data_IF_158471194732
#
_entry.id   IF_158471194732
#
_cell.length_a   1.000
_cell.length_b   1.000
_cell.length_c   1.000
_cell.angle_alpha   90.00
_cell.angle_beta   90.00
_cell.angle_gamma   90.00
#
_symmetry.space_group_name_H-M   'P 1'
#
loop_
_entity.id
_entity.type
_entity.pdbx_description
1 polymer ?
#
# COMPACT_ATOMS: atom_id res chain seq x y z
N UNK A 1 -6.41 8.18 7.34
CA UNK A 1 -7.61 6.99 7.96
C UNK A 1 -8.23 7.28 9.02
N UNK A 2 -9.06 7.43 9.47
CA UNK A 2 -10.13 7.70 10.57
C UNK A 2 -10.49 6.11 11.61
N UNK A 3 -10.14 5.30 11.19
CA UNK A 3 -10.61 3.85 11.62
C UNK A 3 -9.82 4.13 13.62
N UNK A 4 -10.60 3.09 14.48
CA UNK A 4 -10.33 3.52 15.73
C UNK A 4 -9.47 2.67 16.37
N UNK A 5 -9.51 1.18 15.14
CA UNK A 5 -8.98 0.30 15.69
C UNK A 5 -7.97 -0.24 14.03
N UNK A 6 -7.01 -0.85 14.67
CA UNK A 6 -6.17 -1.32 13.79
C UNK A 6 -6.65 -2.54 12.72
N UNK A 7 -6.10 -3.03 11.69
CA UNK A 7 -6.75 -4.38 11.21
C UNK A 7 -6.09 -5.13 11.90
N UNK A 8 -7.15 -6.56 12.56
CA UNK A 8 -5.96 -7.58 13.27
C UNK A 8 -6.16 -8.61 12.75
N UNK A 9 -5.29 -9.64 12.57
CA UNK A 9 -5.23 -11.36 12.13
C UNK A 9 -6.66 -11.92 12.69
N UNK A 10 -6.93 -11.29 13.54
CA UNK A 10 -8.60 -12.12 14.00
C UNK A 10 -9.43 -11.97 13.25
N UNK A 11 -9.85 -10.59 12.54
CA UNK A 11 -10.83 -9.89 12.01
C UNK A 11 -11.10 -10.58 10.61
N UNK A 12 -9.90 -11.80 10.10
CA UNK A 12 -10.17 -12.46 9.54
C UNK A 12 -11.65 -13.42 9.42
N UNK A 13 -11.55 -14.25 10.83
CA UNK A 13 -13.36 -14.66 11.17
C UNK A 13 -14.03 -14.14 11.53
N UNK A 14 -14.06 -12.76 11.42
CA UNK A 14 -15.20 -11.64 11.95
C UNK A 14 -15.89 -11.06 11.06
N UNK A 15 -15.29 -10.57 9.15
CA UNK A 15 -15.96 -10.38 8.54
C UNK A 15 -15.85 -11.26 7.36
N UNK A 16 -16.92 -10.95 6.64
CA UNK A 16 -17.33 -11.63 4.98
C UNK A 16 -16.59 -10.95 4.05
N UNK A 17 -16.65 -9.80 4.23
CA UNK A 17 -15.78 -8.51 3.06
C UNK A 17 -15.72 -7.56 3.59
N UNK A 18 -15.06 -7.06 2.83
CA UNK A 18 -13.92 -5.73 2.97
C UNK A 18 -14.04 -4.51 1.92
N UNK A 19 -14.57 -3.52 2.36
CA UNK A 19 -14.91 -2.63 1.03
C UNK A 19 -13.37 -1.63 1.36
N UNK A 20 -12.95 -1.45 0.04
CA UNK A 20 -11.78 -0.56 0.05
C UNK A 20 -12.91 0.68 -0.81
N UNK A 21 -12.66 1.84 -0.03
CA UNK A 21 -12.93 2.87 -0.89
C UNK A 21 -11.82 4.57 -1.27
N UNK A 22 -11.67 4.27 -2.36
CA UNK A 22 -10.68 5.73 -2.68
C UNK A 22 -10.38 5.84 -4.51
N UNK A 23 -11.32 6.94 -4.94
CA UNK A 23 -11.11 7.26 -6.41
C UNK A 23 -9.99 8.08 -6.72
N UNK A 24 -9.12 7.43 -6.17
CA UNK A 24 -7.70 8.37 -6.53
C UNK A 24 -7.99 9.15 -5.36
N UNK A 25 -6.74 9.59 -4.65
CA UNK A 25 -6.06 9.66 -3.81
C UNK A 25 -5.45 11.56 -4.68
N UNK A 26 -6.12 12.55 -3.50
CA UNK A 26 -5.58 13.83 -3.37
C UNK A 26 -4.57 13.77 -2.21
N UNK A 27 -3.96 14.95 -2.44
CA UNK A 27 -2.55 15.03 -1.60
C UNK A 27 -2.96 16.90 -0.86
N UNK A 28 -3.66 17.12 0.02
CA UNK A 28 -4.08 16.49 1.23
C UNK A 28 -5.26 15.65 0.70
N UNK A 29 -5.68 14.65 1.93
CA UNK A 29 -7.00 13.51 1.38
C UNK A 29 -8.21 14.17 1.24
N UNK A 30 -8.98 14.40 0.20
CA UNK A 30 -10.14 14.65 0.17
C UNK A 30 -10.92 13.46 0.55
N UNK A 31 -11.70 14.12 1.67
CA UNK A 31 -12.42 12.21 2.65
C UNK A 31 -14.18 12.15 2.13
N UNK A 32 -13.18 11.66 0.52
CA UNK A 32 -14.56 11.34 0.00
C UNK A 32 -15.55 10.53 0.36
N UNK A 33 -14.84 9.13 1.54
CA UNK A 33 -15.11 8.24 2.02
C UNK A 33 -16.37 8.34 3.28
N UNK A 34 -16.46 9.71 3.29
CA UNK A 34 -17.25 9.77 4.34
C UNK A 34 -19.09 9.80 4.87
N UNK A 35 -19.63 9.51 3.29
CA UNK A 35 -20.44 9.01 2.63
C UNK A 35 -20.54 7.22 3.64
N UNK A 36 -19.51 6.48 3.33
CA UNK A 36 -19.85 5.60 3.78
C UNK A 36 -19.90 5.47 5.44
N UNK A 37 -19.26 6.70 6.21
CA UNK A 37 -19.41 7.06 7.19
C UNK A 37 -21.12 6.84 7.94
N UNK A 38 -21.94 6.88 7.50
CA UNK A 38 -23.37 7.44 7.62
C UNK A 38 -23.76 5.82 7.32
N UNK A 39 -22.98 5.15 6.90
CA UNK A 39 -23.68 3.48 7.31
C UNK A 39 -22.61 3.03 8.12
N UNK A 40 -23.80 2.01 9.01
CA UNK A 40 -23.09 1.30 10.46
C UNK A 40 -22.08 -0.20 9.74
N UNK A 41 -21.29 0.30 9.19
CA UNK A 41 -19.91 -0.69 8.90
C UNK A 41 -18.97 -0.25 10.34
N UNK A 42 -18.30 -1.25 10.44
CA UNK A 42 -17.05 -1.02 11.38
C UNK A 42 -15.64 -0.75 10.43
N UNK A 43 -15.07 0.30 10.71
CA UNK A 43 -13.87 0.86 10.73
C UNK A 43 -12.36 0.02 11.15
N UNK A 44 -11.82 -0.49 10.13
CA UNK A 44 -9.97 -0.64 10.33
C UNK A 44 -8.99 -0.12 9.88
N UNK A 45 -8.27 0.82 10.46
CA UNK A 45 -7.50 1.38 10.35
C UNK A 45 -5.83 0.56 9.54
N UNK A 46 -5.54 0.45 8.05
CA UNK A 46 -4.23 0.03 7.76
C UNK A 46 -2.85 1.22 8.05
N UNK A 47 -3.07 2.13 7.82
CA UNK A 47 -1.98 2.94 8.36
C UNK A 47 -2.28 4.22 8.95
N UNK A 48 -1.37 5.22 9.39
CA UNK A 48 -1.69 6.53 8.97
C UNK A 48 -1.27 7.19 7.74
N UNK A 49 -0.58 6.98 7.16
CA UNK A 49 -0.49 7.82 5.76
C UNK A 49 -1.12 6.57 4.64
N UNK A 50 -1.66 7.75 3.74
CA UNK A 50 -2.23 6.80 2.46
C UNK A 50 -1.37 5.75 1.11
N UNK A 51 -2.62 5.01 1.36
CA UNK A 51 -2.05 3.80 0.32
C UNK A 51 -2.75 3.91 -0.75
N UNK A 52 -1.90 3.10 -1.60
CA UNK A 52 -3.00 3.05 -3.26
C UNK A 52 -3.66 2.03 -2.57
N UNK A 53 -4.82 1.70 -3.55
CA UNK A 53 -5.55 0.95 -3.48
C UNK A 53 -5.22 -0.97 -3.68
N UNK A 54 -4.36 -0.93 -4.26
CA UNK A 54 -3.41 -2.30 -4.29
C UNK A 54 -2.80 -2.62 -3.03
N UNK A 55 -2.41 -0.98 -2.92
CA UNK A 55 -1.36 -1.20 -1.29
C UNK A 55 -2.13 -2.17 -0.22
N UNK A 56 -3.10 -1.07 -0.38
CA UNK A 56 -4.32 -1.35 1.06
C UNK A 56 -5.03 -2.98 0.91
N UNK A 57 -4.78 -3.28 -0.27
CA UNK A 57 -5.88 -4.66 -0.99
C UNK A 57 -4.47 -5.73 0.33
N UNK A 58 -3.10 -5.57 -0.85
CA UNK A 58 -1.81 -6.34 -0.03
C UNK A 58 -1.61 -6.69 1.54
N UNK A 59 -1.48 -5.18 1.75
CA UNK A 59 -1.68 -4.93 3.18
C UNK A 59 -2.85 -5.83 4.10
N UNK A 60 -3.92 -5.71 3.53
CA UNK A 60 -5.28 -6.26 4.23
C UNK A 60 -4.68 -8.51 4.39
N UNK A 61 -4.20 -8.30 3.05
CA UNK A 61 -4.27 -9.57 2.87
C UNK A 61 -2.86 -10.35 3.80
N UNK A 62 -2.03 -9.66 3.94
CA UNK A 62 -0.93 -9.90 5.17
C UNK A 62 -1.51 -10.44 6.48
N UNK A 63 -2.70 -9.34 6.46
CA UNK A 63 -2.66 -9.35 8.15
C UNK A 63 -3.80 -10.72 8.38
N UNK A 64 -4.81 -10.71 7.00
CA UNK A 64 -6.06 -11.84 7.31
C UNK A 64 -5.38 -12.69 6.94
N UNK A 65 -4.14 -13.27 6.00
CA UNK A 65 -4.26 -14.66 5.04
C UNK A 65 -3.24 -14.15 6.02
N UNK A 66 -2.05 -14.38 5.89
CA UNK A 66 -0.68 -14.77 6.62
C UNK A 66 -0.11 -14.29 7.94
N UNK A 67 -1.46 -13.83 9.21
CA UNK A 67 -1.59 -13.45 10.11
C UNK A 67 -0.49 -12.47 10.76
N UNK A 68 0.15 -11.67 9.82
CA UNK A 68 1.25 -10.87 10.07
C UNK A 68 0.87 -9.37 10.95
N UNK A 69 0.88 -8.84 12.48
CA UNK A 69 0.00 -7.85 12.59
C UNK A 69 0.71 -6.40 11.85
N UNK A 70 0.03 -5.57 11.96
CA UNK A 70 0.29 -4.68 10.58
C UNK A 70 1.91 -4.01 11.79
N UNK A 71 2.43 -3.96 12.83
CA UNK A 71 3.53 -3.43 13.07
C UNK A 71 4.87 -4.08 12.51
N UNK A 72 4.49 -5.36 12.06
CA UNK A 72 5.26 -6.48 11.24
C UNK A 72 5.78 -6.18 10.44
N UNK A 73 4.57 -5.62 9.83
CA UNK A 73 4.89 -4.98 7.95
C UNK A 73 6.02 -3.74 7.54
N UNK A 74 6.86 -4.26 7.21
CA UNK A 74 7.62 -3.14 6.13
C UNK A 74 6.97 -2.40 5.37
N UNK A 75 7.31 -1.34 5.95
CA UNK A 75 6.34 -0.26 4.50
C UNK A 75 7.95 0.88 3.85
N UNK A 76 7.74 1.04 2.64
CA UNK A 76 8.35 2.22 2.15
C UNK A 76 7.33 3.44 2.23
N UNK A 77 7.88 4.53 2.88
CA UNK A 77 7.11 5.57 3.31
C UNK A 77 7.56 6.22 2.13
N UNK A 78 6.76 6.91 1.00
CA UNK A 78 7.01 7.93 -0.18
C UNK A 78 8.49 7.81 -0.65
N UNK A 79 8.05 6.76 -1.72
CA UNK A 79 9.38 6.13 -2.54
C UNK A 79 9.51 6.96 -3.79
N UNK A 80 10.92 7.29 -3.96
CA UNK A 80 11.04 7.81 -5.37
C UNK A 80 10.88 6.71 -6.00
N UNK A 81 10.42 6.57 -7.37
CA UNK A 81 10.57 5.74 -8.32
C UNK A 81 11.48 6.17 -10.23
N UNK A 82 12.68 6.04 -9.50
CA UNK A 82 13.75 5.97 -10.79
C UNK A 82 13.18 5.25 -11.91
N UNK A 83 13.04 6.62 -13.35
CA UNK A 83 13.35 5.61 -14.77
C UNK A 83 15.09 5.56 -14.93
N UNK A 84 15.28 4.55 -15.50
CA UNK A 84 16.29 4.30 -15.79
C UNK A 84 16.99 3.77 -17.37
N UNK A 85 17.35 4.31 -17.92
CA UNK A 85 18.00 3.35 -19.46
C UNK A 85 18.82 2.03 -18.99
N UNK A 86 19.43 1.93 -20.28
CA UNK A 86 19.62 1.01 -20.55
C UNK A 86 21.44 0.04 -20.13
N UNK A 87 21.51 1.43 -19.30
CA UNK A 87 22.95 2.26 -18.85
C UNK A 87 22.54 2.13 -17.45
N UNK A 88 21.51 2.24 -16.96
CA UNK A 88 21.36 2.36 -15.08
C UNK A 88 21.07 3.94 -14.74
N UNK A 89 21.40 4.63 -16.41
CA UNK A 89 21.52 6.32 -15.23
C UNK A 89 20.16 6.53 -15.26
N UNK A 90 19.86 7.34 -14.45
CA UNK A 90 18.41 8.08 -13.94
C UNK A 90 18.12 8.79 -14.93
N UNK A 91 16.65 8.67 -15.78
CA UNK A 91 16.75 9.79 -16.75
C UNK A 91 15.49 11.13 -16.29
N UNK A 92 14.71 9.81 -15.53
CA UNK A 92 13.62 11.08 -14.68
C UNK A 92 12.92 9.99 -13.23
N UNK A 93 12.20 11.05 -12.58
CA UNK A 93 11.59 10.45 -11.06
C UNK A 93 10.63 10.68 -11.04
N UNK A 94 10.06 9.77 -9.88
CA UNK A 94 8.84 10.34 -9.62
C UNK A 94 8.38 10.20 -8.06
N UNK A 95 8.51 10.96 -7.18
CA UNK A 95 7.88 11.14 -6.13
C UNK A 95 6.64 11.08 -5.52
N UNK A 96 6.41 9.60 -5.04
CA UNK A 96 5.32 9.28 -4.33
C UNK A 96 4.54 9.88 -2.91
N UNK A 97 4.59 11.44 -2.90
CA UNK A 97 4.65 12.17 -2.01
C UNK A 97 2.49 11.63 -1.47
N UNK A 98 3.07 11.03 0.35
CA UNK A 98 2.21 11.59 1.28
C UNK A 98 1.97 9.56 0.80
N UNK A 99 2.26 8.72 0.13
CA UNK A 99 1.68 7.65 0.12
C UNK A 99 2.69 6.36 0.38
N UNK A 100 2.52 5.66 1.10
CA UNK A 100 2.76 4.20 1.68
C UNK A 100 2.81 3.06 0.92
N UNK A 101 3.76 2.25 0.74
CA UNK A 101 4.01 0.79 -0.09
C UNK A 101 4.90 -0.16 0.73
N UNK A 102 3.68 -1.30 0.29
CA UNK A 102 4.63 -2.36 1.18
C UNK A 102 6.12 -2.71 0.91
N UNK A 103 6.83 -3.00 1.38
CA UNK A 103 8.50 -3.30 1.06
C UNK A 103 8.34 -4.52 0.31
N UNK A 104 9.20 -4.41 -0.98
CA UNK A 104 9.66 -6.27 -1.58
C UNK A 104 10.55 -6.84 -0.91
N UNK A 105 10.62 -6.48 0.15
CA UNK A 105 10.88 -7.96 1.34
C UNK A 105 10.14 -9.21 1.20
N UNK A 106 8.99 -8.41 1.12
CA UNK A 106 7.99 -9.71 1.49
C UNK A 106 7.31 -10.12 -0.04
N UNK A 107 7.52 -11.35 0.23
CA UNK A 107 7.32 -12.39 -0.95
C UNK A 107 5.83 -12.66 -1.17
N UNK A 108 5.07 -12.28 -2.23
CA UNK A 108 3.77 -12.48 -2.47
C UNK A 108 3.27 -13.68 -2.31
N UNK A 109 4.27 -14.81 -2.88
CA UNK A 109 3.63 -15.84 -3.20
C UNK A 109 3.73 -17.01 -2.05
N UNK A 110 5.28 -16.74 -1.17
CA UNK A 110 5.39 -17.49 -0.16
C UNK A 110 4.23 -16.48 0.85
N UNK A 111 4.12 -15.58 0.89
CA UNK A 111 3.17 -15.47 1.83
C UNK A 111 4.27 -14.41 3.31
N UNK A 112 4.77 -14.26 3.19
CA UNK A 112 6.31 -14.09 4.34
C UNK A 112 7.63 -13.20 3.62
N UNK A 113 8.54 -12.21 4.54
CA UNK A 113 9.52 -11.62 4.67
C UNK A 113 10.27 -11.90 4.59
N UNK A 114 11.03 -11.81 3.34
CA UNK A 114 12.75 -12.32 3.25
C UNK A 114 13.61 -11.44 3.76
N UNK A 115 15.11 -12.30 4.03
CA UNK A 115 15.82 -11.84 4.62
C UNK A 115 16.85 -10.73 3.52
N UNK A 116 16.50 -10.40 2.79
CA UNK A 116 17.02 -9.83 1.68
C UNK A 116 17.03 -8.24 1.74
N UNK A 117 18.51 -7.61 2.91
CA UNK A 117 18.51 -6.14 3.08
C UNK A 117 18.06 -5.22 1.26
N UNK A 118 18.25 -5.51 0.54
CA UNK A 118 18.67 -5.34 -1.02
C UNK A 118 17.17 -4.58 -1.42
N UNK A 119 16.16 -5.57 -0.48
CA UNK A 119 14.61 -5.15 -1.12
C UNK A 119 14.07 -3.93 -0.06
N UNK A 120 14.48 -3.72 1.28
CA UNK A 120 13.96 -3.19 1.83
C UNK A 120 13.12 -1.75 1.93
N UNK A 121 14.17 -1.25 0.98
CA UNK A 121 13.42 0.26 0.48
C UNK A 121 12.80 0.20 -0.71
N UNK A 122 12.50 -0.80 -1.52
CA UNK A 122 11.70 -1.12 -3.16
C UNK A 122 10.27 -1.36 -2.74
N UNK A 123 9.55 -0.53 -2.88
CA UNK A 123 8.20 -0.63 -2.72
C UNK A 123 7.84 -1.66 -3.96
N UNK A 124 6.75 -2.39 -3.71
CA UNK A 124 5.84 -3.56 -4.28
C UNK A 124 4.96 -2.58 -4.71
N UNK A 125 4.94 -2.57 -6.24
CA UNK A 125 4.28 -2.06 -7.36
C UNK A 125 4.11 -2.36 -8.41
N UNK A 126 2.80 -2.48 -9.14
CA UNK A 126 2.75 -3.27 -10.60
C UNK A 126 3.75 -2.87 -11.47
N UNK A 127 4.87 -3.66 -12.07
CA UNK A 127 5.24 -2.99 -13.24
C UNK A 127 5.51 -1.89 -14.25
N UNK A 128 3.64 -2.49 -14.43
CA UNK A 128 3.52 -1.89 -15.57
C UNK A 128 3.24 -0.17 -15.30
N UNK A 129 3.13 0.23 -13.89
CA UNK A 129 3.07 1.44 -12.99
C UNK A 129 4.25 2.06 -13.09
N UNK A 130 4.90 1.57 -12.33
CA UNK A 130 6.51 1.12 -12.07
C UNK A 130 7.61 1.97 -13.62
N UNK A 131 7.07 1.48 -14.39
CA UNK A 131 8.14 1.61 -15.41
C UNK A 131 7.81 2.41 -16.18
N UNK A 132 6.40 2.25 -17.47
CA UNK A 132 5.79 2.67 -18.05
C UNK A 132 4.73 3.75 -17.44
N UNK A 133 3.57 3.88 -17.12
CA UNK A 133 2.76 5.13 -16.66
C UNK A 133 3.03 6.01 -15.66
N UNK A 134 4.09 6.25 -14.84
CA UNK A 134 4.51 7.43 -14.32
C UNK A 134 5.06 8.47 -14.90
N UNK A 135 5.65 7.71 -16.11
CA UNK A 135 6.44 8.36 -16.95
C UNK A 135 5.87 9.07 -18.20
N UNK A 136 4.62 8.56 -18.63
CA UNK A 136 3.98 9.34 -19.71
C UNK A 136 3.92 10.64 -19.02
N UNK A 137 3.59 11.47 -20.34
CA UNK A 137 2.85 12.72 -20.12
C UNK A 137 1.44 12.77 -20.89
N UNK A 138 0.60 13.34 -19.86
CA UNK A 138 -1.14 13.20 -19.88
C UNK A 138 -1.32 14.35 -20.56
#
# INVERSE_FOLDING_TARGET
>A
MRGEKELEPADFDKFDAFIFGGILGDHPPKDRTKELRDLNFEYRRLTEMQMTTDTAILTSKIILFDKITLNNILFVEEPEIENKNKNGQCEESCQMEGFTYVSAMYDIEKGSFSNNADKINIPIMPDKIKNELLFVDF
#
